data_IF_399280968853
#
_entry.id   IF_399280968853
#
_cell.length_a   1.000
_cell.length_b   1.000
_cell.length_c   1.000
_cell.angle_alpha   90.00
_cell.angle_beta   90.00
_cell.angle_gamma   90.00
#
_symmetry.space_group_name_H-M   'P 1'
#
loop_
_entity.id
_entity.type
_entity.pdbx_description
1 polymer ?
#
# COMPACT_ATOMS: atom_id res chain seq x y z
N UNK A 1 17.04 -14.67 -44.12
CA UNK A 1 17.54 -13.40 -43.66
C UNK A 1 16.62 -13.04 -42.93
N UNK A 2 16.84 -12.52 -41.37
CA UNK A 2 15.89 -12.30 -40.07
C UNK A 2 15.91 -10.62 -41.00
N UNK A 3 14.33 -10.67 -40.16
CA UNK A 3 14.17 -8.99 -40.70
C UNK A 3 15.16 -7.74 -39.79
N UNK A 4 15.86 -7.91 -38.66
CA UNK A 4 16.69 -7.62 -37.59
C UNK A 4 18.03 -7.55 -38.85
N UNK A 5 18.53 -8.17 -39.81
CA UNK A 5 19.66 -8.59 -40.38
C UNK A 5 19.61 -7.96 -41.77
N UNK A 6 18.27 -7.70 -42.21
CA UNK A 6 18.36 -6.71 -43.36
C UNK A 6 18.30 -4.94 -42.53
N UNK A 7 17.47 -5.21 -41.45
CA UNK A 7 17.26 -4.15 -41.10
C UNK A 7 18.57 -3.06 -40.50
N UNK A 8 19.56 -4.34 -40.21
CA UNK A 8 21.35 -3.75 -39.83
C UNK A 8 22.02 -3.33 -40.54
N UNK A 9 21.80 -3.77 -42.08
CA UNK A 9 22.42 -3.70 -43.24
C UNK A 9 21.91 -2.49 -44.24
N UNK A 10 21.16 -2.05 -43.78
CA UNK A 10 20.79 -0.55 -44.17
C UNK A 10 21.36 0.85 -43.65
N UNK A 11 22.03 1.85 -44.87
CA UNK A 11 22.82 2.99 -44.54
C UNK A 11 21.98 3.59 -43.32
N UNK A 12 22.91 4.53 -42.13
CA UNK A 12 22.11 5.20 -41.29
C UNK A 12 21.43 6.25 -41.67
N UNK A 13 21.42 7.06 -42.61
CA UNK A 13 20.35 8.11 -43.18
C UNK A 13 19.07 7.28 -43.61
N UNK A 14 18.79 5.91 -44.01
CA UNK A 14 18.03 5.14 -44.17
C UNK A 14 17.17 4.81 -43.21
N UNK A 15 17.85 4.26 -41.94
CA UNK A 15 17.71 3.95 -40.84
C UNK A 15 16.67 5.39 -39.91
N UNK A 16 17.46 6.75 -39.67
CA UNK A 16 17.26 7.17 -39.24
C UNK A 16 15.51 8.52 -39.72
N UNK A 17 15.31 7.88 -41.11
CA UNK A 17 14.29 8.38 -41.32
C UNK A 17 13.38 7.21 -41.00
N UNK A 18 13.62 5.72 -41.06
CA UNK A 18 12.79 4.91 -40.77
C UNK A 18 12.40 4.83 -39.34
N UNK A 19 13.12 4.93 -38.42
CA UNK A 19 12.67 5.32 -37.15
C UNK A 19 12.10 5.86 -37.05
N UNK A 20 12.41 7.37 -37.40
CA UNK A 20 11.55 8.70 -37.34
C UNK A 20 10.40 8.80 -37.73
N UNK A 21 10.05 7.95 -38.60
CA UNK A 21 8.89 7.67 -39.68
C UNK A 21 7.65 6.82 -38.62
N UNK A 22 8.17 5.91 -37.97
CA UNK A 22 8.02 4.50 -36.78
C UNK A 22 7.20 5.44 -35.48
N UNK A 23 8.65 6.53 -35.11
CA UNK A 23 8.53 7.10 -34.04
C UNK A 23 7.05 8.17 -34.07
N UNK A 24 6.96 8.87 -35.45
CA UNK A 24 6.22 9.75 -35.35
C UNK A 24 4.92 9.08 -35.90
N UNK A 25 4.60 7.56 -36.27
CA UNK A 25 3.25 7.10 -36.59
C UNK A 25 3.03 6.62 -35.27
N UNK A 26 3.79 6.23 -34.52
CA UNK A 26 3.77 5.93 -33.20
C UNK A 26 2.69 6.77 -31.97
N UNK A 27 3.44 8.14 -31.97
CA UNK A 27 3.09 9.78 -31.57
C UNK A 27 1.72 9.67 -31.93
N UNK A 28 1.59 9.25 -33.06
CA UNK A 28 -0.04 10.27 -33.78
C UNK A 28 -0.77 9.48 -33.20
N UNK A 29 -0.81 7.85 -33.28
CA UNK A 29 -1.26 6.97 -32.78
C UNK A 29 -1.92 7.42 -31.43
N UNK A 30 -0.71 7.22 -30.02
CA UNK A 30 -0.89 7.81 -28.91
C UNK A 30 -1.54 9.02 -29.03
N UNK A 31 -1.18 9.88 -29.02
CA UNK A 31 -2.48 11.18 -29.29
C UNK A 31 -3.43 11.10 -30.12
N UNK A 32 -4.14 10.53 -30.97
CA UNK A 32 -5.23 10.01 -30.93
C UNK A 32 -5.94 9.47 -30.23
N UNK A 33 -5.18 8.14 -29.55
CA UNK A 33 -6.03 7.40 -28.73
C UNK A 33 -5.87 7.96 -26.99
N UNK A 34 -5.13 9.11 -26.68
CA UNK A 34 -4.86 9.68 -25.19
C UNK A 34 -6.18 10.78 -25.19
N UNK A 35 -6.82 10.90 -26.34
CA UNK A 35 -8.20 11.98 -26.05
C UNK A 35 -9.36 10.98 -25.44
N UNK A 36 -9.52 10.29 -25.27
CA UNK A 36 -10.49 9.42 -24.87
C UNK A 36 -10.27 8.25 -24.01
N UNK A 37 -11.11 7.42 -22.79
CA UNK A 37 -10.43 6.47 -22.37
C UNK A 37 -10.72 5.01 -23.14
N UNK A 38 -11.54 5.50 -23.58
CA UNK A 38 -12.35 3.92 -24.57
C UNK A 38 -10.66 3.88 -25.98
N UNK A 39 -10.71 4.90 -26.24
CA UNK A 39 -9.77 4.53 -27.26
C UNK A 39 -7.76 4.36 -26.80
N UNK A 40 -7.74 4.93 -25.35
CA UNK A 40 -6.46 4.39 -24.92
C UNK A 40 -6.81 3.22 -24.49
N UNK A 41 -7.87 2.28 -23.94
CA UNK A 41 -8.67 0.73 -23.36
C UNK A 41 -7.88 0.28 -24.62
N UNK A 42 -8.34 0.85 -26.03
CA UNK A 42 -8.32 -0.26 -27.53
C UNK A 42 -6.78 -0.09 -27.61
N UNK A 43 -6.12 1.52 -27.56
CA UNK A 43 -4.57 0.87 -27.66
C UNK A 43 -3.58 0.23 -26.76
N UNK A 44 -4.02 0.09 -25.28
CA UNK A 44 -3.48 -0.87 -24.79
C UNK A 44 -3.81 -2.13 -24.98
N UNK A 45 -4.90 -2.49 -25.93
CA UNK A 45 -5.44 -4.05 -26.12
C UNK A 45 -5.13 -4.53 -27.25
N UNK A 46 -4.56 -3.53 -28.14
CA UNK A 46 -4.05 -3.97 -29.40
C UNK A 46 -2.58 -3.87 -30.08
N UNK A 47 -2.30 -2.39 -29.31
CA UNK A 47 -0.78 -2.36 -30.18
C UNK A 47 0.08 -2.44 -28.77
N UNK A 48 -0.29 -2.35 -27.55
CA UNK A 48 0.62 -2.00 -26.99
C UNK A 48 0.19 -3.39 -25.56
N UNK A 49 1.47 -3.95 -25.04
CA UNK A 49 1.23 -5.03 -23.85
C UNK A 49 1.73 -4.58 -22.53
N UNK A 50 2.18 -2.98 -22.58
CA UNK A 50 3.07 -2.78 -21.42
C UNK A 50 2.09 -2.40 -20.01
N UNK A 51 1.12 -2.71 -19.52
CA UNK A 51 -0.18 -2.75 -18.99
C UNK A 51 -0.53 -4.34 -18.50
N UNK A 52 -0.07 -5.17 -19.51
CA UNK A 52 -0.55 -6.94 -19.21
C UNK A 52 -0.68 -7.37 -17.81
N UNK A 53 0.54 -7.40 -17.77
CA UNK A 53 0.68 -7.63 -16.27
C UNK A 53 0.02 -7.16 -15.16
N UNK A 54 -0.17 -5.46 -15.39
CA UNK A 54 -1.04 -5.02 -14.42
C UNK A 54 -2.62 -5.33 -14.24
N UNK A 55 -3.11 -5.46 -15.85
CA UNK A 55 -4.67 -5.78 -15.96
C UNK A 55 -4.59 -7.38 -15.27
N UNK A 56 -3.79 -8.09 -15.57
CA UNK A 56 -3.87 -9.75 -15.10
C UNK A 56 -3.90 -9.73 -13.51
N UNK A 57 -2.90 -8.91 -13.34
CA UNK A 57 -2.70 -8.44 -11.39
C UNK A 57 -3.93 -8.43 -10.53
N UNK A 58 -4.42 -7.69 -11.36
CA UNK A 58 -5.87 -6.68 -10.93
C UNK A 58 -6.57 -7.75 -10.43
N UNK A 59 -7.43 -8.60 -11.83
CA UNK A 59 -8.01 -9.30 -11.71
C UNK A 59 -7.88 -10.27 -10.89
N UNK A 60 -6.72 -11.21 -10.74
CA UNK A 60 -6.32 -12.13 -9.73
C UNK A 60 -6.31 -12.26 -9.00
N UNK A 61 -6.35 -10.22 -8.20
CA UNK A 61 -6.48 -10.18 -6.78
C UNK A 61 -7.62 -10.07 -6.57
N UNK A 62 -8.76 -9.65 -7.36
CA UNK A 62 -10.22 -9.41 -7.20
C UNK A 62 -10.51 -11.24 -6.86
N UNK A 63 -10.18 -12.19 -7.81
CA UNK A 63 -10.39 -13.47 -7.73
C UNK A 63 -10.08 -13.97 -5.88
N UNK A 64 -8.77 -13.54 -5.37
CA UNK A 64 -8.04 -13.87 -4.45
C UNK A 64 -8.97 -13.28 -3.45
N UNK A 65 -9.30 -11.99 -3.46
CA UNK A 65 -9.94 -11.36 -2.10
C UNK A 65 -11.47 -12.44 -2.16
N UNK A 66 -11.91 -12.27 -3.13
CA UNK A 66 -12.95 -13.14 -3.12
C UNK A 66 -13.20 -14.08 -2.29
N UNK A 67 -12.42 -15.39 -2.97
CA UNK A 67 -12.30 -16.85 -2.17
C UNK A 67 -11.64 -16.25 -1.01
N UNK A 68 -11.03 -15.74 -0.74
CA UNK A 68 -10.23 -15.24 1.01
C UNK A 68 -11.66 -14.48 1.81
N UNK A 69 -12.54 -14.08 1.24
CA UNK A 69 -13.87 -13.70 1.55
C UNK A 69 -15.10 -14.84 1.91
N UNK A 70 -14.65 -15.51 1.19
CA UNK A 70 -15.86 -17.41 1.55
C UNK A 70 -15.26 -18.09 2.65
N UNK A 71 -13.73 -17.99 2.76
CA UNK A 71 -13.41 -18.67 3.21
C UNK A 71 -13.17 -18.35 5.13
N UNK A 72 -13.53 -19.47 5.57
CA UNK A 72 -13.90 -19.04 7.05
C UNK A 72 -12.00 -18.78 7.48
N UNK A 73 -11.43 -17.86 7.76
CA UNK A 73 -9.92 -17.66 8.45
C UNK A 73 -9.30 -16.07 7.86
N UNK A 74 -8.45 -15.75 8.22
CA UNK A 74 -7.48 -14.99 8.06
C UNK A 74 -7.50 -14.37 7.16
N UNK A 75 -8.07 -12.83 6.98
CA UNK A 75 -7.93 -11.87 5.29
C UNK A 75 -7.23 -10.83 6.36
N UNK A 76 -5.83 -10.90 6.11
CA UNK A 76 -5.01 -9.48 6.53
C UNK A 76 -5.84 -8.70 5.89
N UNK A 77 -5.65 -8.05 4.33
CA UNK A 77 -6.11 -7.32 3.87
C UNK A 77 -7.30 -6.45 3.98
N UNK A 78 -8.06 -7.80 4.65
CA UNK A 78 -9.62 -7.00 4.92
C UNK A 78 -9.40 -6.21 6.35
N UNK A 79 -8.57 -7.02 7.23
CA UNK A 79 -8.39 -6.57 8.22
C UNK A 79 -7.73 -5.29 8.46
N UNK A 80 -6.95 -5.41 7.88
CA UNK A 80 -6.06 -4.06 7.70
C UNK A 80 -6.56 -2.85 7.31
N UNK A 81 -7.30 -2.83 6.57
CA UNK A 81 -8.17 -2.24 6.08
C UNK A 81 -9.29 -1.70 6.85
N UNK A 82 -9.85 -2.50 7.19
CA UNK A 82 -10.81 -1.72 8.76
C UNK A 82 -10.49 -1.31 9.71
N UNK A 83 -9.55 -2.21 10.38
CA UNK A 83 -8.69 -1.21 11.30
C UNK A 83 -8.42 0.17 11.15
N UNK A 84 -7.57 0.32 10.25
CA UNK A 84 -7.21 1.79 9.51
C UNK A 84 -8.51 2.57 9.23
N UNK A 85 -9.87 1.69 8.92
CA UNK A 85 -11.19 3.04 8.97
C UNK A 85 -11.25 3.15 10.66
N UNK A 86 -10.99 2.10 11.53
CA UNK A 86 -11.45 2.58 12.79
C UNK A 86 -10.61 3.27 13.01
N UNK A 87 -9.14 3.31 12.89
CA UNK A 87 -8.48 4.81 13.63
C UNK A 87 -8.56 5.81 13.46
N UNK A 88 -8.98 5.88 12.07
CA UNK A 88 -9.78 7.29 11.08
C UNK A 88 -11.29 7.91 12.04
N UNK A 89 -11.93 6.76 12.07
CA UNK A 89 -12.97 6.91 13.12
C UNK A 89 -12.94 7.47 14.79
N UNK A 90 -11.78 7.02 15.10
CA UNK A 90 -11.54 7.70 16.79
C UNK A 90 -10.96 8.86 16.37
N UNK A 91 -10.22 9.46 15.36
CA UNK A 91 -9.82 10.47 15.44
C UNK A 91 -10.60 11.91 14.80
N UNK A 92 -11.32 11.20 14.28
CA UNK A 92 -12.88 12.46 14.40
C UNK A 92 -13.13 13.27 14.70
N UNK A 93 -13.07 14.85 14.05
CA UNK A 93 -14.04 15.47 15.07
C UNK A 93 -14.89 16.51 14.48
N UNK A 94 -16.49 16.50 15.02
CA UNK A 94 -16.36 15.38 16.10
C UNK A 94 -16.46 14.16 15.96
N UNK A 95 -16.40 13.50 16.97
CA UNK A 95 -16.41 12.39 16.96
C UNK A 95 -17.41 11.14 16.82
N UNK A 96 -18.47 10.56 16.03
CA UNK A 96 -19.61 10.13 15.99
C UNK A 96 -19.56 9.21 17.38
N UNK A 97 -20.89 9.16 17.98
CA UNK A 97 -20.29 8.08 19.15
C UNK A 97 -21.31 6.59 18.39
N UNK A 98 -21.42 6.72 17.02
CA UNK A 98 -21.69 5.21 16.83
C UNK A 98 -21.04 5.45 15.24
N UNK A 99 -20.10 4.50 14.85
CA UNK A 99 -19.68 4.03 13.59
C UNK A 99 -19.23 2.90 13.06
N UNK A 100 -18.55 2.11 12.09
CA UNK A 100 -18.37 0.99 11.72
C UNK A 100 -19.41 -0.12 11.72
N UNK A 101 -20.52 -0.20 12.23
CA UNK A 101 -21.50 -1.03 12.29
C UNK A 101 -21.94 -2.05 11.07
N UNK A 102 -21.69 -1.63 10.22
CA UNK A 102 -21.82 -2.55 8.62
C UNK A 102 -20.30 -3.52 8.57
N UNK A 103 -19.80 -2.96 9.34
CA UNK A 103 -18.60 -3.89 9.13
C UNK A 103 -17.44 -4.48 10.38
N UNK A 104 -17.91 -3.99 11.44
CA UNK A 104 -16.91 -4.60 12.73
C UNK A 104 -17.33 -6.01 12.97
N UNK A 105 -18.56 -6.73 12.61
CA UNK A 105 -18.73 -7.75 12.83
C UNK A 105 -17.80 -9.04 12.15
N UNK A 106 -17.62 -8.59 10.96
CA UNK A 106 -16.68 -9.05 9.86
C UNK A 106 -15.19 -8.93 10.38
N UNK A 107 -14.81 -7.53 11.24
CA UNK A 107 -13.48 -7.20 11.57
C UNK A 107 -13.07 -8.21 12.53
N UNK A 108 -13.94 -8.47 13.49
CA UNK A 108 -13.40 -9.15 14.84
C UNK A 108 -13.71 -10.55 14.44
N UNK A 109 -14.23 -11.41 13.41
CA UNK A 109 -14.12 -12.46 12.92
C UNK A 109 -13.03 -12.78 12.08
N UNK A 110 -12.56 -11.92 11.64
CA UNK A 110 -10.97 -11.70 10.86
C UNK A 110 -9.84 -11.58 11.94
N UNK A 111 -9.88 -10.84 13.14
CA UNK A 111 -9.12 -10.69 14.41
C UNK A 111 -9.23 -12.05 15.07
N UNK A 112 -10.25 -12.26 15.37
CA UNK A 112 -10.34 -13.88 16.28
C UNK A 112 -9.37 -14.81 15.30
N UNK A 113 -9.84 -14.98 14.10
CA UNK A 113 -9.18 -16.52 13.05
C UNK A 113 -7.56 -15.78 12.80
N UNK A 114 -7.34 -14.69 13.18
CA UNK A 114 -5.98 -13.99 13.05
C UNK A 114 -4.78 -14.59 14.12
N UNK A 115 -5.64 -14.43 15.92
CA UNK A 115 -5.38 -14.65 16.59
C UNK A 115 -5.26 -16.32 17.18
N UNK A 116 -6.21 -17.29 16.08
CA UNK A 116 -6.35 -18.70 16.39
C UNK A 116 -5.17 -19.35 15.69
N UNK A 117 -4.84 -18.75 14.44
CA UNK A 117 -3.40 -19.49 13.59
C UNK A 117 -2.45 -19.00 14.33
N UNK A 118 -2.14 -18.63 15.63
CA UNK A 118 -0.77 -18.38 16.30
C UNK A 118 0.31 -17.55 15.64
N UNK A 119 -0.48 -16.81 14.47
CA UNK A 119 0.40 -15.40 13.67
C UNK A 119 0.32 -14.17 14.57
N UNK A 120 0.90 -14.12 15.95
CA UNK A 120 1.12 -13.26 16.58
C UNK A 120 2.34 -11.87 15.78
N UNK A 121 1.88 -11.19 14.84
CA UNK A 121 2.53 -10.46 14.21
C UNK A 121 2.33 -8.68 15.07
N UNK A 122 2.93 -7.92 14.34
CA UNK A 122 2.59 -6.30 14.63
C UNK A 122 1.12 -5.96 14.25
N UNK A 123 0.57 -6.94 13.11
CA UNK A 123 -0.57 -6.26 12.42
C UNK A 123 -1.62 -6.74 13.48
N UNK A 124 -1.37 -7.88 13.99
CA UNK A 124 -2.82 -8.42 15.27
C UNK A 124 -2.44 -7.93 16.51
N UNK A 125 -1.50 -7.48 16.87
CA UNK A 125 -1.08 -6.60 18.07
C UNK A 125 -2.40 -5.02 17.85
N UNK A 126 -1.69 -4.39 16.88
CA UNK A 126 -2.45 -3.28 16.20
C UNK A 126 -3.76 -3.62 16.38
N UNK A 127 -4.27 -3.97 15.39
CA UNK A 127 -5.60 -4.37 15.54
C UNK A 127 -6.40 -4.67 16.68
N UNK A 128 -5.77 -5.10 17.41
CA UNK A 128 -6.35 -5.70 19.20
C UNK A 128 -6.43 -4.19 19.28
N UNK A 129 -5.21 -3.58 19.61
CA UNK A 129 -5.08 -2.34 20.39
C UNK A 129 -6.59 -1.22 19.95
N UNK A 130 -6.75 -1.18 18.42
CA UNK A 130 -7.18 -0.47 17.79
C UNK A 130 -8.76 -0.78 18.08
N UNK A 131 -8.86 -2.03 17.91
CA UNK A 131 -10.65 -2.82 18.40
C UNK A 131 -10.98 -2.65 19.92
N UNK A 132 -9.94 -2.17 20.55
CA UNK A 132 -10.26 -2.32 22.25
C UNK A 132 -10.28 -0.55 22.42
N UNK A 133 -9.47 0.29 22.10
CA UNK A 133 -9.86 2.02 21.61
C UNK A 133 -11.06 2.35 20.87
N UNK A 134 -11.61 1.33 20.09
CA UNK A 134 -12.53 1.74 19.43
C UNK A 134 -13.45 1.22 20.25
N UNK A 135 -14.13 0.06 21.32
CA UNK A 135 -15.05 -0.56 21.82
C UNK A 135 -15.04 -0.01 23.21
N UNK A 136 -13.86 1.25 23.83
CA UNK A 136 -14.37 2.05 24.96
C UNK A 136 -14.78 3.00 24.06
N UNK A 137 -14.46 3.68 23.14
CA UNK A 137 -15.21 4.58 22.41
C UNK A 137 -16.54 5.15 21.90
N UNK A 138 -16.95 4.10 21.61
CA UNK A 138 -18.59 3.94 20.54
C UNK A 138 -19.61 3.47 21.73
N UNK A 139 -21.07 4.50 21.47
CA UNK A 139 -22.24 4.33 22.10
C UNK A 139 -22.77 2.50 21.92
N UNK A 140 -23.15 1.78 22.55
CA UNK A 140 -23.83 0.11 22.36
C UNK A 140 -25.04 0.30 21.56
N UNK A 141 -24.80 -0.76 20.44
CA UNK A 141 -25.84 -1.20 19.51
C UNK A 141 -25.79 -2.52 19.58
N UNK A 142 -27.22 -2.76 18.69
CA UNK A 142 -26.85 -4.90 18.68
C UNK A 142 -25.60 -5.11 18.24
N UNK A 143 -25.55 -4.44 17.08
CA UNK A 143 -24.19 -4.66 16.15
C UNK A 143 -23.04 -5.21 16.65
N UNK A 144 -22.87 -3.45 17.78
CA UNK A 144 -21.59 -3.23 18.23
C UNK A 144 -21.20 -4.38 19.34
N UNK A 145 -22.41 -4.61 20.20
CA UNK A 145 -22.20 -4.95 21.14
C UNK A 145 -22.04 -6.92 20.92
N UNK A 146 -22.51 -7.45 19.75
CA UNK A 146 -22.32 -8.48 19.66
C UNK A 146 -21.05 -8.82 19.03
N UNK A 147 -20.21 -7.93 18.48
CA UNK A 147 -19.38 -8.00 17.73
C UNK A 147 -18.03 -7.90 19.38
N UNK A 148 -18.76 -6.64 20.29
CA UNK A 148 -17.87 -6.58 21.07
C UNK A 148 -17.48 -7.96 22.29
N UNK A 149 -18.58 -8.58 22.44
CA UNK A 149 -18.67 -10.10 22.51
C UNK A 149 -17.93 -11.28 22.22
N UNK A 150 -17.91 -10.91 20.44
CA UNK A 150 -16.81 -11.59 20.24
C UNK A 150 -15.01 -11.55 19.85
N UNK A 151 -15.08 -10.08 20.37
CA UNK A 151 -13.81 -10.03 20.41
C UNK A 151 -13.55 -9.88 21.82
N UNK A 152 -13.98 -10.22 23.30
CA UNK A 152 -13.36 -10.43 23.97
C UNK A 152 -12.81 -11.86 24.84
N UNK A 153 -13.57 -12.67 23.29
CA UNK A 153 -13.03 -14.13 23.97
C UNK A 153 -11.97 -14.56 22.75
N UNK A 154 -11.25 -13.57 21.57
CA UNK A 154 -10.62 -13.75 21.11
C UNK A 154 -9.00 -12.87 21.53
N UNK A 155 -9.37 -12.10 22.36
CA UNK A 155 -8.38 -10.90 22.72
C UNK A 155 -7.07 -11.67 23.20
N UNK A 156 -5.76 -11.63 23.18
CA UNK A 156 -4.71 -12.36 23.23
C UNK A 156 -4.36 -11.28 24.70
N UNK A 157 -3.32 -11.92 25.37
CA UNK A 157 -2.62 -11.26 26.57
C UNK A 157 -2.28 -9.46 26.31
N UNK A 158 -2.79 -8.87 27.19
CA UNK A 158 -1.92 -7.84 27.30
C UNK A 158 -0.14 -7.47 27.21
N UNK A 159 0.54 -7.06 26.18
CA UNK A 159 1.57 -6.85 26.17
C UNK A 159 2.01 -5.14 26.59
N UNK A 160 3.02 -4.38 27.05
CA UNK A 160 3.32 -3.24 27.73
C UNK A 160 3.32 -2.24 25.92
N UNK A 161 2.60 -1.41 26.14
CA UNK A 161 1.97 -0.30 24.93
C UNK A 161 1.20 -0.45 24.08
N UNK A 162 0.75 0.38 23.93
CA UNK A 162 -0.87 0.46 23.13
C UNK A 162 -0.28 1.06 21.75
N UNK A 163 -0.96 0.33 20.37
CA UNK A 163 -0.65 0.53 19.32
C UNK A 163 -1.95 1.35 18.76
N UNK A 164 -2.56 2.12 19.48
CA UNK A 164 -3.26 3.75 18.94
C UNK A 164 -3.44 4.80 18.34
N UNK A 165 -3.97 5.39 17.73
CA UNK A 165 -3.56 6.56 17.28
C UNK A 165 -3.53 7.51 18.61
N UNK A 166 -2.47 8.37 18.88
CA UNK A 166 -2.43 9.68 19.59
C UNK A 166 -2.41 11.06 19.19
N UNK A 167 -2.13 12.02 20.21
CA UNK A 167 -2.34 13.19 20.08
C UNK A 167 -1.14 13.32 19.28
N UNK A 168 -0.76 14.60 18.31
CA UNK A 168 0.20 15.30 17.60
C UNK A 168 1.03 15.79 18.69
N UNK A 169 0.70 16.40 19.52
CA UNK A 169 1.76 17.29 20.16
C UNK A 169 2.11 16.38 21.68
N UNK A 170 2.33 14.77 21.63
CA UNK A 170 3.17 13.38 21.84
C UNK A 170 4.38 13.03 21.23
N UNK A 171 4.22 13.58 19.80
CA UNK A 171 5.12 13.39 19.35
C UNK A 171 6.88 14.41 19.64
N UNK A 172 7.41 13.59 19.71
CA UNK A 172 9.11 14.32 20.23
C UNK A 172 9.47 15.59 18.84
N UNK A 173 9.92 16.69 20.05
CA UNK A 173 10.49 17.76 19.24
C UNK A 173 11.25 17.08 17.95
N UNK A 174 10.94 17.68 16.98
CA UNK A 174 11.93 17.88 16.23
C UNK A 174 13.33 18.65 16.27
N UNK A 175 14.49 17.79 16.73
CA UNK A 175 15.52 18.83 16.53
C UNK A 175 16.47 19.15 15.60
N UNK A 176 15.90 18.84 14.34
CA UNK A 176 15.77 19.38 13.22
C UNK A 176 15.58 20.34 12.76
N UNK A 177 16.27 21.58 12.53
CA UNK A 177 15.83 22.80 11.85
C UNK A 177 15.91 22.77 9.95
N UNK A 178 14.93 23.92 9.66
CA UNK A 178 14.57 23.92 8.22
C UNK A 178 15.88 24.12 6.85
N UNK A 179 17.20 24.82 8.34
CA UNK A 179 18.32 24.74 7.26
C UNK A 179 19.11 23.60 7.19
N UNK A 180 19.12 22.92 8.25
CA UNK A 180 20.15 21.83 8.76
C UNK A 180 19.17 20.62 7.46
N UNK A 181 18.00 20.73 7.45
CA UNK A 181 17.00 19.79 6.57
C UNK A 181 17.65 20.49 5.07
N UNK A 182 17.51 21.54 5.08
CA UNK A 182 18.16 22.19 3.61
C UNK A 182 19.29 22.07 3.17
N UNK A 183 20.46 21.82 4.04
CA UNK A 183 21.62 21.65 3.58
C UNK A 183 21.89 19.82 3.45
N UNK A 184 21.35 19.35 3.93
CA UNK A 184 21.08 17.91 3.74
C UNK A 184 20.74 17.36 2.54
N UNK A 185 19.42 18.05 2.16
CA UNK A 185 19.09 18.43 0.61
C UNK A 185 20.18 18.70 -0.96
N UNK A 186 20.39 19.62 -0.85
CA UNK A 186 21.55 20.48 -1.19
C UNK A 186 22.70 19.77 -1.49
N UNK A 187 23.42 18.83 -0.25
CA UNK A 187 24.62 17.66 -0.45
C UNK A 187 23.92 16.73 -0.99
N UNK A 188 22.86 15.93 -1.63
CA UNK A 188 22.27 14.80 -2.03
C UNK A 188 22.67 14.80 -3.04
N UNK A 189 23.75 14.15 -3.70
CA UNK A 189 23.64 14.00 -5.66
C UNK A 189 23.71 12.16 -5.52
N UNK A 190 23.30 11.91 -7.32
CA UNK A 190 23.03 10.81 -7.47
C UNK A 190 25.11 10.55 -7.90
N UNK A 191 25.14 9.36 -7.11
CA UNK A 191 26.46 8.78 -7.63
C UNK A 191 26.34 8.05 -8.55
N UNK A 192 27.25 7.70 -9.35
CA UNK A 192 27.10 6.66 -10.29
C UNK A 192 28.07 5.50 -10.62
N UNK A 193 29.37 6.06 -9.48
CA UNK A 193 30.53 5.46 -9.39
C UNK A 193 30.78 5.08 -7.98
N UNK A 194 30.62 3.86 -7.08
CA UNK A 194 30.64 3.47 -5.88
C UNK A 194 31.72 2.89 -5.54
N UNK A 195 32.99 2.96 -4.88
CA UNK A 195 34.30 2.36 -4.05
C UNK A 195 33.71 0.74 -3.52
N UNK A 196 34.84 -0.12 -3.95
CA UNK A 196 34.65 -1.38 -3.74
C UNK A 196 34.80 -1.93 -1.98
N UNK A 197 33.61 -1.15 -1.10
CA UNK A 197 33.95 -0.67 0.39
C UNK A 197 32.65 -1.30 0.39
N UNK A 198 32.89 -2.63 1.52
CA UNK A 198 31.96 -3.35 2.25
C UNK A 198 31.36 -2.43 3.23
N UNK A 199 29.97 -2.11 3.20
CA UNK A 199 29.12 -1.11 3.93
C UNK A 199 28.38 -2.21 5.12
N UNK A 200 28.46 -1.70 6.52
CA UNK A 200 28.11 -2.37 7.60
C UNK A 200 26.06 -2.77 7.27
N UNK A 201 25.89 -3.92 7.76
CA UNK A 201 24.08 -4.35 7.28
C UNK A 201 23.57 -3.58 8.36
N UNK A 202 23.73 -2.93 9.44
CA UNK A 202 23.11 -2.08 10.90
C UNK A 202 22.96 -1.17 9.98
N UNK A 203 23.61 0.19 9.36
CA UNK A 203 23.60 1.04 8.44
C UNK A 203 22.36 0.91 7.57
N UNK A 204 22.42 -0.08 7.40
CA UNK A 204 21.23 -0.67 5.67
C UNK A 204 20.02 -0.71 6.46
N UNK A 205 19.98 -1.23 7.35
CA UNK A 205 18.34 -1.73 8.53
C UNK A 205 18.19 -0.78 9.09
N UNK A 206 18.84 0.47 9.18
CA UNK A 206 18.68 1.55 10.11
C UNK A 206 17.91 2.59 8.76
N UNK A 207 18.49 2.48 7.48
CA UNK A 207 18.11 3.29 6.56
C UNK A 207 16.57 2.73 6.11
N UNK A 208 16.24 1.05 6.16
CA UNK A 208 15.06 0.58 5.60
C UNK A 208 14.03 1.30 6.63
N UNK A 209 14.54 0.99 8.04
CA UNK A 209 13.57 1.25 8.73
C UNK A 209 13.33 2.83 9.21
N UNK A 210 13.85 3.49 8.56
CA UNK A 210 13.84 5.48 8.91
C UNK A 210 12.43 5.44 7.36
N UNK A 211 12.66 4.41 6.16
CA UNK A 211 12.33 4.69 4.79
C UNK A 211 10.99 4.17 5.41
N UNK A 212 10.68 3.19 6.05
CA UNK A 212 9.07 2.29 6.10
C UNK A 212 8.15 3.12 7.29
N UNK A 213 8.71 4.19 7.78
CA UNK A 213 8.16 5.35 8.60
C UNK A 213 6.69 6.17 7.48
N UNK A 214 7.51 6.21 6.56
CA UNK A 214 6.99 6.85 5.36
C UNK A 214 5.16 6.47 5.27
N UNK A 215 4.45 7.50 5.00
CA UNK A 215 3.04 7.10 5.06
C UNK A 215 2.78 6.06 3.90
N UNK A 216 1.19 5.07 4.38
CA UNK A 216 0.73 4.69 2.73
C UNK A 216 -0.52 4.30 2.58
N UNK A 217 -1.01 4.04 2.06
CA UNK A 217 -2.58 3.81 1.77
C UNK A 217 -2.83 2.74 2.67
N UNK A 218 -3.71 2.80 3.79
CA UNK A 218 -4.66 1.91 4.53
C UNK A 218 -3.10 1.09 5.28
N UNK A 219 -2.47 1.89 5.32
CA UNK A 219 -0.95 1.39 6.27
C UNK A 219 -0.13 -0.04 5.53
N UNK A 220 -0.66 -0.46 4.12
CA UNK A 220 -0.24 -1.55 3.56
C UNK A 220 1.34 -1.24 3.05
N UNK A 221 1.70 -0.26 3.19
CA UNK A 221 3.52 -0.27 3.36
C UNK A 221 4.11 -0.89 1.75
N UNK A 222 3.55 -0.43 0.52
CA UNK A 222 3.68 -0.95 -1.02
C UNK A 222 4.56 -1.08 -1.29
N UNK A 223 5.75 -0.89 -0.74
CA UNK A 223 7.47 -0.73 -1.19
C UNK A 223 8.34 -1.71 -0.35
#
# INVERSE_FOLDING_TARGET
MSLKSLAQALPEPIKSVLKASRDNVSLGLVRLCSGNGFLASLYYCFFSREFYREHRAVLLGRLQFARLMRSQGENDAFLRRNVHRLEKGLIMRPRRGTFAEDYIGETVRCYAGATQSGTFDGQTRWAGDVLGAYFSAVESTPRIDSARNAFSRAQAPDESGQCVPYPHNRLPACPISYDQLLVLFQRRRSVRWYQDKRVDNSLIEEAVRAASLAPSACNRQPF
#
